data_IF_560253497822
#
_entry.id   IF_560253497822
#
_cell.length_a   1.000
_cell.length_b   1.000
_cell.length_c   1.000
_cell.angle_alpha   90.00
_cell.angle_beta   90.00
_cell.angle_gamma   90.00
#
_symmetry.space_group_name_H-M   'P 1'
#
loop_
_entity.id
_entity.type
_entity.pdbx_description
1 polymer ?
#
# COMPACT_ATOMS: atom_id res chain seq x y z
N UNK A 1 16.77 9.06 -13.79
CA UNK A 1 16.28 7.62 -13.47
C UNK A 1 14.51 7.67 -12.92
N UNK A 2 14.14 7.11 -14.08
CA UNK A 2 12.77 6.73 -13.98
C UNK A 2 12.41 6.24 -13.17
N UNK A 3 11.72 6.44 -12.01
CA UNK A 3 11.16 5.55 -10.63
C UNK A 3 9.98 4.84 -11.59
N UNK A 4 9.88 4.01 -11.94
CA UNK A 4 9.00 3.03 -12.58
C UNK A 4 8.19 2.57 -11.84
N UNK A 5 7.23 3.54 -11.68
CA UNK A 5 5.75 3.88 -10.31
C UNK A 5 5.21 2.07 -11.17
N UNK A 6 5.00 1.06 -10.87
CA UNK A 6 3.81 0.18 -11.28
C UNK A 6 2.72 0.01 -10.88
N UNK A 7 2.21 -0.10 -11.91
CA UNK A 7 0.90 0.26 -12.14
C UNK A 7 -0.16 -0.82 -12.01
N UNK A 8 -0.65 -0.86 -11.13
CA UNK A 8 -1.72 -1.75 -10.29
C UNK A 8 -3.29 -1.79 -11.05
N UNK A 9 -3.82 -2.26 -10.82
CA UNK A 9 -5.50 -2.04 -11.17
C UNK A 9 -6.19 -1.46 -9.46
N UNK A 10 -6.56 -0.35 -9.40
CA UNK A 10 -7.30 -0.63 -8.04
C UNK A 10 -8.60 -0.58 -8.58
N UNK A 11 -9.24 -1.52 -7.23
CA UNK A 11 -10.72 -2.01 -7.15
C UNK A 11 -11.70 -1.61 -5.65
N UNK A 12 -10.04 -1.56 -4.85
CA UNK A 12 -10.55 -0.95 -3.16
C UNK A 12 -9.69 -0.84 -2.10
N UNK A 13 -9.91 -0.02 -1.32
CA UNK A 13 -9.08 0.31 -0.20
C UNK A 13 -10.39 -0.16 1.48
N UNK A 14 -10.01 -0.64 2.20
CA UNK A 14 -10.59 -0.31 3.39
C UNK A 14 -9.73 -0.84 4.59
N UNK A 15 -10.33 0.50 5.02
CA UNK A 15 -9.37 0.62 6.35
C UNK A 15 -10.19 0.54 7.61
N UNK A 16 -10.23 -0.03 8.80
CA UNK A 16 -10.79 -0.05 9.63
C UNK A 16 -9.56 0.17 10.99
N UNK A 17 -9.14 1.02 11.31
CA UNK A 17 -8.48 1.70 12.50
C UNK A 17 -9.11 0.85 13.86
N UNK A 18 -9.99 0.54 14.24
CA UNK A 18 -10.16 0.31 15.28
C UNK A 18 -10.54 -0.98 15.21
N UNK A 19 -10.44 -2.12 14.29
CA UNK A 19 -10.49 -3.41 14.40
C UNK A 19 -8.92 -3.52 13.32
N UNK A 20 -7.82 -2.57 13.64
CA UNK A 20 -6.58 -2.92 12.82
C UNK A 20 -6.60 -3.27 11.35
N UNK A 21 -7.75 -3.24 10.24
CA UNK A 21 -8.26 -3.72 9.06
C UNK A 21 -7.60 -3.22 8.49
N UNK A 22 -6.58 -3.37 7.42
CA UNK A 22 -6.22 -2.68 5.91
C UNK A 22 -6.01 -3.60 5.16
N UNK A 23 -7.28 -3.41 3.63
CA UNK A 23 -7.19 -4.14 2.98
C UNK A 23 -7.08 -3.45 1.82
N UNK A 24 -6.33 -4.03 0.78
CA UNK A 24 -6.13 -3.38 -1.00
C UNK A 24 -6.64 -4.49 -1.48
N UNK A 25 -7.65 -3.69 -2.43
CA UNK A 25 -7.92 -5.11 -3.39
C UNK A 25 -8.99 -6.76 -2.58
N UNK A 26 -9.02 -6.53 -1.40
CA UNK A 26 -9.19 -7.43 -0.50
C UNK A 26 -7.65 -8.15 -0.15
N UNK A 27 -7.07 -7.60 -0.26
CA UNK A 27 -5.24 -8.65 0.61
C UNK A 27 -5.10 -7.48 1.67
N UNK A 28 -4.61 -8.02 2.58
CA UNK A 28 -4.18 -7.37 3.82
C UNK A 28 -2.59 -6.63 3.24
N UNK A 29 -2.27 -5.60 3.84
CA UNK A 29 -1.23 -4.52 3.14
C UNK A 29 -0.55 -4.68 4.18
N UNK A 30 1.01 -5.12 4.42
CA UNK A 30 2.03 -5.25 5.13
C UNK A 30 3.41 -3.92 4.70
N UNK A 31 3.77 -3.13 5.65
CA UNK A 31 5.00 -2.64 5.25
C UNK A 31 4.74 -1.26 4.62
N UNK A 32 3.49 -0.25 5.05
CA UNK A 32 2.92 0.89 3.97
C UNK A 32 3.46 2.00 4.98
N UNK A 33 4.36 2.93 4.45
CA UNK A 33 4.67 4.09 5.23
C UNK A 33 3.88 5.07 4.82
N UNK A 34 2.88 4.88 3.53
CA UNK A 34 2.24 6.40 3.68
C UNK A 34 0.69 5.42 2.20
N UNK A 35 -0.24 6.22 2.51
CA UNK A 35 -1.01 5.99 1.79
C UNK A 35 -1.69 7.41 1.12
N UNK A 36 -1.59 8.02 -0.61
CA UNK A 36 -2.12 8.87 -1.05
C UNK A 36 -3.45 8.60 -1.99
N UNK A 37 -4.63 9.00 -1.71
CA UNK A 37 -5.78 8.68 -2.22
C UNK A 37 -6.61 9.68 -3.04
N UNK A 38 -6.46 10.35 -4.47
CA UNK A 38 -7.03 10.89 -5.06
C UNK A 38 -8.20 10.49 -5.62
N UNK A 39 -8.53 11.34 -5.53
CA UNK A 39 -10.27 11.51 -6.65
C UNK A 39 -10.43 12.69 -7.76
N UNK A 40 -9.85 12.38 -8.90
CA UNK A 40 -10.04 13.40 -10.15
C UNK A 40 -10.68 12.82 -11.04
N UNK A 41 -11.68 13.56 -11.74
CA UNK A 41 -12.39 13.71 -13.08
C UNK A 41 -13.29 11.96 -13.07
N UNK A 42 -14.31 11.24 -11.57
CA UNK A 42 -15.25 10.40 -11.29
C UNK A 42 -13.96 9.14 -11.06
N UNK A 43 -12.71 9.52 -10.89
CA UNK A 43 -11.70 8.01 -10.99
C UNK A 43 -10.98 8.30 -9.72
N UNK A 44 -10.61 6.83 -9.28
CA UNK A 44 -9.94 7.16 -8.13
C UNK A 44 -8.96 6.61 -8.50
N UNK A 45 -7.32 6.88 -7.93
CA UNK A 45 -6.05 6.66 -7.60
C UNK A 45 -5.58 6.42 -6.71
N UNK A 46 -4.96 5.23 -5.92
CA UNK A 46 -4.28 5.20 -5.11
C UNK A 46 -2.28 4.87 -5.23
N UNK A 47 -1.71 5.90 -4.61
CA UNK A 47 -0.48 5.52 -4.74
C UNK A 47 -0.07 4.66 -2.77
N UNK A 48 0.91 4.02 -3.10
CA UNK A 48 1.13 3.71 -2.05
C UNK A 48 3.03 3.99 -1.59
N UNK A 49 3.43 4.31 -0.82
CA UNK A 49 5.13 3.74 -0.16
C UNK A 49 4.97 2.46 0.45
N UNK A 50 5.72 0.99 -0.16
CA UNK A 50 5.91 0.14 0.56
C UNK A 50 7.92 0.21 1.13
N UNK A 51 7.85 0.24 2.65
CA UNK A 51 8.98 -0.07 2.88
C UNK A 51 9.82 -1.65 2.72
N UNK A 52 11.20 -1.59 2.55
CA UNK A 52 11.39 -3.09 2.39
C UNK A 52 12.54 -3.31 3.71
N UNK A 53 12.99 -4.50 4.61
CA UNK A 53 13.60 -4.34 5.80
C UNK A 53 14.19 -6.22 5.57
N UNK A 54 15.66 -5.71 5.13
CA UNK A 54 16.14 -6.43 5.08
C UNK A 54 16.89 -6.65 6.21
N UNK A 55 16.55 -7.55 6.92
CA UNK A 55 17.44 -8.08 8.41
C UNK A 55 18.35 -9.51 8.30
N UNK A 56 19.65 -9.37 8.98
CA UNK A 56 20.86 -10.19 8.69
C UNK A 56 19.92 -11.49 10.28
N UNK A 57 19.78 -12.73 9.88
CA UNK A 57 19.24 -13.65 10.93
C UNK A 57 20.72 -13.68 11.95
N UNK A 58 20.64 -13.07 13.04
CA UNK A 58 22.22 -13.53 13.80
C UNK A 58 21.79 -14.96 14.44
N UNK A 59 22.55 -15.65 14.59
CA UNK A 59 22.03 -16.88 15.24
C UNK A 59 22.79 -16.89 16.84
N UNK A 60 21.49 -17.49 17.60
CA UNK A 60 22.05 -17.41 18.97
C UNK A 60 22.73 -19.07 19.06
#
# INVERSE_FOLDING_TARGET
MSETVERKPFKSIHIDTEKGIYLLNGEEVSMVSRIDLEFNNGKWSLLITRDELYVQEVGE
#
